data_IF_191940700196
#
_entry.id   IF_191940700196
#
_cell.length_a   1.000
_cell.length_b   1.000
_cell.length_c   1.000
_cell.angle_alpha   90.00
_cell.angle_beta   90.00
_cell.angle_gamma   90.00
#
_symmetry.space_group_name_H-M   'P 1'
#
loop_
_entity.id
_entity.type
_entity.pdbx_description
1 polymer ?
#
# COMPACT_ATOMS: atom_id res chain seq x y z
N UNK A 1 -23.01 22.09 19.71
CA UNK A 1 -22.16 21.38 19.45
C UNK A 1 -22.25 20.25 18.69
N UNK A 2 -22.09 19.68 17.44
CA UNK A 2 -22.55 18.99 16.03
C UNK A 2 -21.53 17.57 16.35
N UNK A 3 -21.77 16.65 16.42
CA UNK A 3 -20.90 15.47 16.47
C UNK A 3 -21.16 14.85 14.95
N UNK A 4 -20.18 15.33 14.18
CA UNK A 4 -20.02 15.26 12.97
C UNK A 4 -19.86 13.49 12.95
N UNK A 5 -20.49 12.73 13.00
CA UNK A 5 -20.47 11.32 12.74
C UNK A 5 -19.71 11.13 11.47
N UNK A 6 -18.75 10.57 11.52
CA UNK A 6 -17.84 10.06 10.41
C UNK A 6 -18.56 9.10 9.45
N UNK A 7 -19.01 8.81 8.81
CA UNK A 7 -19.40 7.68 7.84
C UNK A 7 -18.68 6.71 7.44
N UNK A 8 -18.39 5.38 7.80
CA UNK A 8 -17.54 4.35 7.60
C UNK A 8 -17.66 4.26 6.18
N UNK A 9 -16.23 3.89 5.67
CA UNK A 9 -16.06 3.65 4.32
C UNK A 9 -16.47 2.32 3.96
N UNK A 10 -18.03 2.66 3.42
CA UNK A 10 -18.35 1.56 2.78
C UNK A 10 -17.81 1.27 1.31
N UNK A 11 -16.86 0.91 1.29
CA UNK A 11 -16.21 -0.49 -0.01
C UNK A 11 -17.02 -1.85 0.06
N UNK A 12 -18.65 -1.30 -0.51
CA UNK A 12 -19.64 -1.89 -0.87
C UNK A 12 -19.51 -3.30 -0.40
N UNK A 13 -19.83 -3.29 0.88
CA UNK A 13 -20.48 -4.70 1.56
C UNK A 13 -21.80 -4.68 1.82
N UNK A 14 -22.79 -3.72 1.17
CA UNK A 14 -23.85 -3.50 1.06
C UNK A 14 -24.71 -4.61 0.08
N UNK A 15 -25.40 -5.59 0.97
CA UNK A 15 -26.77 -6.51 0.69
C UNK A 15 -26.24 -7.31 -0.73
N UNK A 16 -25.55 -8.67 -1.13
CA UNK A 16 -25.74 -9.40 -1.52
C UNK A 16 -26.91 -9.85 -1.33
N UNK A 17 -27.82 -9.64 -2.30
CA UNK A 17 -29.17 -10.65 -1.80
C UNK A 17 -29.30 -11.81 -3.15
N UNK A 18 -29.54 -12.87 -2.07
CA UNK A 18 -28.95 -14.15 -2.66
C UNK A 18 -29.47 -14.19 -4.29
N UNK A 19 -30.25 -13.70 -5.29
CA UNK A 19 -30.12 -13.84 -6.33
C UNK A 19 -28.77 -13.46 -7.34
N UNK A 20 -28.26 -12.66 -6.95
CA UNK A 20 -27.05 -11.88 -7.43
C UNK A 20 -25.38 -12.67 -7.44
N UNK A 21 -25.65 -13.43 -6.24
CA UNK A 21 -24.36 -14.48 -5.29
C UNK A 21 -23.77 -15.00 -6.35
N UNK A 22 -24.25 -15.34 -7.47
CA UNK A 22 -23.44 -17.12 -8.47
C UNK A 22 -22.03 -16.11 -9.23
N UNK A 23 -21.81 -14.53 -9.21
CA UNK A 23 -20.63 -14.17 -9.66
C UNK A 23 -19.57 -13.63 -9.12
N UNK A 24 -18.39 -13.62 -8.61
CA UNK A 24 -17.26 -13.11 -7.95
C UNK A 24 -17.21 -11.56 -8.16
N UNK A 25 -17.32 -10.88 -7.90
CA UNK A 25 -17.02 -8.88 -7.85
C UNK A 25 -15.49 -8.88 -8.67
N UNK A 26 -16.02 -8.32 -9.51
CA UNK A 26 -14.42 -7.73 -10.45
C UNK A 26 -13.41 -6.80 -9.82
N UNK A 27 -12.34 -6.82 -10.12
CA UNK A 27 -11.75 -5.33 -9.62
C UNK A 27 -10.69 -5.66 -10.60
N UNK A 28 -10.75 -4.36 -11.49
CA UNK A 28 -9.61 -4.13 -12.88
C UNK A 28 -8.47 -3.91 -11.94
N UNK A 29 -7.39 -4.05 -12.37
CA UNK A 29 -6.04 -3.99 -12.35
C UNK A 29 -4.96 -3.59 -13.68
N UNK A 30 -4.26 -3.17 -13.64
CA UNK A 30 -2.79 -2.39 -14.26
C UNK A 30 -1.72 -3.58 -13.98
N UNK A 31 -1.64 -4.03 -14.81
CA UNK A 31 -0.15 -4.60 -14.29
C UNK A 31 0.90 -4.42 -15.39
N UNK A 32 2.46 -4.16 -14.94
CA UNK A 32 3.15 -3.82 -15.81
C UNK A 32 4.25 -4.82 -16.28
N UNK A 33 4.08 -5.16 -17.72
CA UNK A 33 4.63 -6.24 -18.52
C UNK A 33 5.52 -6.33 -18.94
N UNK A 34 6.95 -6.77 -19.20
CA UNK A 34 8.01 -6.70 -19.98
C UNK A 34 8.86 -6.66 -18.46
N UNK A 35 8.98 -6.23 -17.46
CA UNK A 35 9.54 -6.37 -16.39
C UNK A 35 9.69 -7.26 -15.66
N UNK A 36 8.66 -7.59 -14.88
CA UNK A 36 8.55 -9.20 -13.90
C UNK A 36 9.30 -10.17 -14.79
N UNK A 37 9.43 -11.46 -14.13
CA UNK A 37 9.99 -12.24 -15.26
C UNK A 37 8.94 -13.17 -15.42
N UNK A 38 9.35 -13.55 -16.64
CA UNK A 38 7.83 -14.17 -17.18
C UNK A 38 7.16 -14.98 -16.67
N UNK A 39 7.52 -16.08 -15.86
CA UNK A 39 7.26 -17.11 -15.05
C UNK A 39 5.80 -16.18 -14.03
N UNK A 40 6.39 -15.01 -13.23
CA UNK A 40 5.41 -14.33 -12.53
C UNK A 40 4.26 -13.81 -13.36
N UNK A 41 4.52 -12.89 -14.33
CA UNK A 41 3.57 -12.60 -15.73
C UNK A 41 2.20 -13.55 -15.84
N UNK A 42 2.63 -14.92 -16.36
CA UNK A 42 2.23 -16.05 -16.31
C UNK A 42 1.11 -15.87 -15.57
N UNK A 43 2.03 -16.59 -14.39
CA UNK A 43 1.17 -17.11 -12.96
C UNK A 43 0.38 -15.73 -12.68
N UNK A 44 0.33 -14.94 -12.68
CA UNK A 44 -0.96 -13.68 -12.57
C UNK A 44 -1.59 -14.04 -13.99
N UNK A 45 -1.78 -14.16 -14.88
CA UNK A 45 -2.11 -14.06 -16.05
C UNK A 45 -2.97 -15.53 -16.09
N UNK A 46 -2.84 -16.25 -15.61
CA UNK A 46 -3.46 -17.42 -15.29
C UNK A 46 -4.29 -18.23 -13.80
N UNK A 47 -3.31 -17.41 -12.82
CA UNK A 47 -4.02 -17.70 -11.13
C UNK A 47 -5.08 -16.90 -11.20
N UNK A 48 -4.90 -15.48 -11.40
CA UNK A 48 -5.39 -14.21 -10.73
C UNK A 48 -6.59 -13.94 -11.75
N UNK A 49 -6.16 -13.72 -13.40
CA UNK A 49 -7.24 -13.28 -14.37
C UNK A 49 -8.76 -13.88 -13.96
N UNK A 50 -9.82 -13.16 -14.13
CA UNK A 50 -11.10 -14.59 -14.25
C UNK A 50 -11.26 -14.89 -15.30
N UNK A 51 -10.28 -14.33 -16.29
CA UNK A 51 -10.55 -15.89 -17.32
C UNK A 51 -8.94 -16.82 -17.24
N UNK A 52 -8.07 -16.80 -16.60
CA UNK A 52 -6.74 -16.96 -16.55
C UNK A 52 -6.76 -18.95 -16.71
N UNK A 53 -7.90 -19.31 -16.33
CA UNK A 53 -7.15 -20.96 -16.96
C UNK A 53 -7.91 -21.28 -18.25
N UNK A 54 -8.03 -20.48 -19.13
CA UNK A 54 -7.88 -20.77 -20.38
C UNK A 54 -7.36 -19.78 -21.13
N UNK A 55 -6.66 -19.42 -20.61
CA UNK A 55 -5.81 -18.57 -21.58
C UNK A 55 -4.64 -19.14 -22.67
N UNK A 56 -4.36 -18.61 -23.84
CA UNK A 56 -3.53 -19.07 -24.31
C UNK A 56 -1.84 -18.54 -23.66
N UNK A 57 -1.35 -19.25 -23.65
CA UNK A 57 0.37 -19.15 -22.63
C UNK A 57 0.95 -18.39 -23.82
N UNK A 58 0.81 -18.75 -25.19
CA UNK A 58 2.13 -18.38 -26.36
C UNK A 58 1.97 -17.19 -26.41
N UNK A 59 0.57 -16.77 -26.57
CA UNK A 59 -0.06 -15.43 -26.96
C UNK A 59 0.24 -14.34 -25.33
N UNK A 60 0.34 -15.13 -24.19
CA UNK A 60 0.76 -14.13 -23.26
C UNK A 60 2.55 -14.11 -23.01
N UNK A 61 2.78 -15.05 -23.47
CA UNK A 61 4.31 -14.97 -23.64
C UNK A 61 4.98 -14.10 -24.58
N UNK A 62 4.10 -13.84 -25.86
CA UNK A 62 3.99 -13.00 -27.04
C UNK A 62 4.26 -11.83 -26.49
N UNK A 63 3.19 -11.10 -25.65
CA UNK A 63 2.60 -10.36 -25.30
C UNK A 63 3.87 -9.55 -24.40
N UNK A 64 4.47 -10.51 -23.37
CA UNK A 64 5.13 -10.10 -22.42
C UNK A 64 6.84 -9.99 -23.23
N UNK A 65 6.77 -10.77 -24.15
CA UNK A 65 8.02 -10.67 -24.99
C UNK A 65 8.34 -9.30 -25.46
N UNK A 66 6.85 -8.48 -26.31
CA UNK A 66 7.22 -7.22 -26.90
C UNK A 66 7.25 -6.15 -25.93
N UNK A 67 6.55 -6.45 -24.71
CA UNK A 67 6.71 -5.68 -23.66
C UNK A 67 8.21 -5.12 -23.36
N UNK A 68 8.62 -6.59 -23.12
CA UNK A 68 10.35 -6.59 -22.94
C UNK A 68 11.20 -5.64 -23.48
N UNK A 69 10.64 -5.82 -25.07
CA UNK A 69 11.56 -5.40 -26.44
C UNK A 69 11.66 -4.09 -25.86
N UNK A 70 10.23 -3.26 -25.59
CA UNK A 70 9.75 -2.01 -25.54
C UNK A 70 10.75 -1.32 -24.12
N UNK A 71 10.73 -2.11 -23.43
CA UNK A 71 11.73 -2.01 -21.96
C UNK A 71 12.92 -1.75 -22.16
N UNK A 72 13.67 -2.63 -23.38
CA UNK A 72 14.91 -2.97 -23.76
C UNK A 72 15.46 -0.86 -24.57
N UNK A 73 14.19 -0.80 -25.28
CA UNK A 73 14.32 0.61 -26.02
C UNK A 73 14.64 1.66 -25.21
N UNK A 74 13.51 1.84 -24.09
CA UNK A 74 13.47 2.76 -23.69
C UNK A 74 14.57 2.36 -21.92
N UNK A 75 15.06 1.51 -21.80
CA UNK A 75 16.43 1.42 -21.85
C UNK A 75 17.19 2.54 -22.20
N UNK A 76 17.62 2.68 -23.23
CA UNK A 76 18.32 2.88 -24.60
C UNK A 76 18.01 4.86 -24.39
N UNK A 77 17.29 5.02 -24.49
CA UNK A 77 16.48 6.21 -25.10
C UNK A 77 16.59 7.19 -23.52
N UNK A 78 16.17 6.11 -22.45
CA UNK A 78 15.92 6.98 -21.35
C UNK A 78 16.55 6.67 -20.13
N UNK A 79 17.87 6.49 -20.06
CA UNK A 79 18.66 5.93 -19.19
C UNK A 79 18.67 6.82 -18.42
N UNK A 80 18.56 6.64 -17.10
CA UNK A 80 19.22 7.90 -15.82
C UNK A 80 17.48 8.48 -16.19
N UNK A 81 16.92 8.21 -16.68
CA UNK A 81 15.12 9.33 -16.40
C UNK A 81 14.85 9.08 -14.73
N UNK A 82 14.94 8.37 -13.77
CA UNK A 82 14.85 8.15 -12.67
C UNK A 82 16.01 8.85 -11.32
N UNK A 83 16.98 9.37 -12.10
CA UNK A 83 18.01 9.66 -11.52
C UNK A 83 17.82 11.42 -10.94
N UNK A 84 18.42 11.61 -10.16
CA UNK A 84 18.25 12.54 -9.42
C UNK A 84 16.87 13.69 -9.59
N UNK A 85 15.80 13.19 -9.10
CA UNK A 85 14.46 13.66 -9.10
C UNK A 85 14.49 15.51 -8.43
N UNK A 86 13.59 16.29 -8.87
CA UNK A 86 13.46 17.36 -8.02
C UNK A 86 12.64 16.58 -6.92
N UNK A 87 12.86 17.17 -5.46
CA UNK A 87 12.68 16.92 -4.13
C UNK A 87 12.12 18.89 -3.99
N UNK A 88 10.99 19.26 -4.57
CA UNK A 88 9.88 20.19 -4.34
C UNK A 88 9.77 20.82 -2.55
N UNK A 89 10.22 22.45 -2.10
CA UNK A 89 9.59 22.62 -1.18
C UNK A 89 7.87 22.85 -1.37
N UNK A 90 7.77 22.56 0.02
CA UNK A 90 5.94 22.81 0.26
C UNK A 90 5.51 24.06 0.10
N UNK A 91 4.47 24.08 -0.48
CA UNK A 91 3.81 25.85 -0.58
C UNK A 91 3.62 26.32 1.21
N UNK A 92 3.94 27.36 1.35
CA UNK A 92 4.36 27.89 2.97
C UNK A 92 2.57 28.11 3.07
N UNK A 93 1.74 28.22 2.38
CA UNK A 93 0.02 27.99 2.77
C UNK A 93 -0.03 26.58 3.34
N UNK A 94 0.48 25.17 2.88
CA UNK A 94 0.15 24.14 3.73
C UNK A 94 1.16 23.61 4.78
N UNK A 95 1.72 24.82 5.63
CA UNK A 95 2.71 24.35 7.17
C UNK A 95 1.94 23.88 7.93
N UNK A 96 0.89 24.51 8.10
CA UNK A 96 -0.23 24.00 9.08
C UNK A 96 -0.66 22.62 8.99
N UNK A 97 -0.92 21.60 7.79
CA UNK A 97 -1.09 20.65 7.81
C UNK A 97 0.16 19.88 7.82
N UNK A 98 1.42 20.18 7.27
CA UNK A 98 2.16 19.75 7.85
C UNK A 98 3.40 19.49 9.07
N UNK A 99 2.53 20.23 9.85
CA UNK A 99 2.55 20.35 11.40
C UNK A 99 1.51 19.29 11.96
N UNK A 100 0.78 19.15 11.73
CA UNK A 100 -0.11 18.27 11.77
C UNK A 100 0.89 16.76 11.86
N UNK A 101 0.73 16.52 10.25
CA UNK A 101 0.98 15.37 9.90
C UNK A 101 3.07 15.05 11.19
N UNK A 102 3.45 15.81 10.99
CA UNK A 102 4.43 15.50 11.82
C UNK A 102 4.72 15.58 13.21
N UNK A 103 3.51 15.98 13.88
CA UNK A 103 3.06 15.76 15.28
C UNK A 103 2.23 14.61 15.30
N UNK A 104 1.97 13.61 14.63
CA UNK A 104 0.99 12.85 14.58
C UNK A 104 1.93 11.51 14.99
N UNK A 105 1.08 10.77 15.91
CA UNK A 105 1.93 9.86 16.89
C UNK A 105 2.75 8.76 15.55
N UNK A 106 1.92 8.57 14.49
CA UNK A 106 2.11 7.11 13.63
C UNK A 106 2.64 7.71 12.51
N UNK A 107 3.35 8.95 12.48
CA UNK A 107 4.36 9.74 11.87
C UNK A 107 5.88 9.54 12.38
N UNK A 108 6.07 10.03 13.45
CA UNK A 108 6.69 9.48 14.72
C UNK A 108 7.24 7.76 14.91
N UNK A 109 6.19 7.54 14.90
CA UNK A 109 6.75 5.59 15.24
C UNK A 109 7.09 5.20 13.89
N UNK A 110 6.31 5.75 12.57
CA UNK A 110 6.96 5.05 11.64
C UNK A 110 8.27 5.55 10.70
N UNK A 111 8.54 6.83 10.71
CA UNK A 111 9.69 7.80 10.31
C UNK A 111 10.77 8.57 11.34
N UNK A 112 10.66 8.00 12.39
CA UNK A 112 11.48 8.64 13.40
C UNK A 112 13.00 8.00 13.75
N UNK A 113 13.45 7.12 12.87
CA UNK A 113 14.40 6.16 12.79
C UNK A 113 15.77 7.01 11.73
N UNK A 114 14.84 7.51 10.74
CA UNK A 114 15.90 8.20 9.77
C UNK A 114 15.32 9.60 9.31
N UNK A 115 15.73 10.64 8.77
CA UNK A 115 15.56 11.93 8.22
C UNK A 115 14.68 11.39 7.48
N UNK A 116 13.50 12.13 7.84
CA UNK A 116 12.31 12.31 7.20
C UNK A 116 11.74 13.92 7.47
N UNK A 117 10.90 14.42 6.05
CA UNK A 117 10.81 15.86 5.79
C UNK A 117 9.14 15.32 4.73
N UNK A 118 8.36 16.25 4.51
CA UNK A 118 7.57 16.27 3.78
C UNK A 118 7.58 17.44 2.50
N UNK A 119 7.63 16.94 1.43
CA UNK A 119 8.20 17.60 0.12
C UNK A 119 6.96 16.96 -1.53
N UNK A 120 7.55 18.16 -2.26
CA UNK A 120 6.59 17.98 -3.20
C UNK A 120 7.37 17.27 -4.39
N UNK A 121 6.89 16.00 -4.71
CA UNK A 121 7.78 15.20 -5.85
C UNK A 121 7.22 15.20 -7.14
N UNK A 122 7.98 14.75 -8.06
CA UNK A 122 7.08 14.16 -10.13
C UNK A 122 6.95 13.03 -9.67
N UNK A 123 5.48 12.71 -10.05
CA UNK A 123 5.01 11.49 -10.03
C UNK A 123 5.93 9.71 -10.93
N UNK A 124 5.83 10.88 -12.18
CA UNK A 124 6.51 10.37 -13.34
C UNK A 124 8.24 9.58 -13.70
N UNK A 125 8.52 10.29 -12.29
CA UNK A 125 9.94 10.22 -11.94
C UNK A 125 10.43 8.94 -10.47
N UNK A 126 9.17 8.99 -9.78
CA UNK A 126 8.93 7.78 -8.38
C UNK A 126 9.54 6.52 -9.23
N UNK A 127 10.24 6.06 -9.05
CA UNK A 127 10.93 4.26 -9.10
C UNK A 127 9.86 3.43 -8.17
N UNK A 128 9.33 2.88 -8.75
CA UNK A 128 8.27 1.38 -8.55
C UNK A 128 8.80 0.24 -8.48
N UNK A 129 8.21 -0.98 -7.86
CA UNK A 129 8.64 -1.79 -7.75
C UNK A 129 7.79 -3.17 -7.60
N UNK A 130 6.25 -2.47 -7.12
CA UNK A 130 4.94 -3.16 -7.20
C UNK A 130 4.61 -3.56 -8.66
N UNK A 131 4.31 -4.75 -9.18
CA UNK A 131 3.68 -4.99 -10.22
C UNK A 131 2.56 -4.60 -11.53
N UNK A 132 1.71 -4.79 -9.78
CA UNK A 132 0.22 -3.98 -10.65
C UNK A 132 -0.09 -3.14 -9.10
N UNK A 133 -1.41 -2.52 -9.60
CA UNK A 133 -2.04 -1.68 -9.36
C UNK A 133 -3.37 -1.71 -9.14
N UNK A 134 -4.69 -2.00 -8.08
CA UNK A 134 -5.82 -2.21 -7.99
C UNK A 134 -6.69 -0.78 -9.07
N UNK A 135 -7.43 -0.44 -10.07
CA UNK A 135 -7.53 0.42 -10.77
C UNK A 135 -9.04 1.18 -9.96
N UNK A 136 -10.00 0.08 -8.78
CA UNK A 136 -10.94 0.50 -8.15
C UNK A 136 -10.26 1.26 -7.02
N UNK A 137 -9.14 1.82 -6.81
CA UNK A 137 -8.96 2.85 -5.74
C UNK A 137 -8.98 4.02 -6.80
N UNK A 138 -8.76 4.28 -7.84
CA UNK A 138 -9.14 5.39 -8.53
C UNK A 138 -10.18 6.39 -8.01
N UNK A 139 -11.45 5.65 -8.27
CA UNK A 139 -12.37 6.15 -8.17
C UNK A 139 -12.42 6.53 -6.79
N UNK A 140 -12.10 5.71 -5.83
CA UNK A 140 -11.95 6.19 -4.00
C UNK A 140 -11.43 7.88 -4.07
N UNK A 141 -10.54 7.77 -4.99
CA UNK A 141 -9.52 9.06 -4.86
C UNK A 141 -9.84 10.04 -5.66
N UNK A 142 -10.97 9.97 -6.58
CA UNK A 142 -11.47 11.00 -7.38
C UNK A 142 -12.86 11.09 -6.50
N UNK A 143 -13.11 10.79 -5.78
CA UNK A 143 -14.70 11.17 -4.73
C UNK A 143 -14.14 12.56 -3.57
N UNK A 144 -12.65 11.93 -3.56
CA UNK A 144 -12.41 13.08 -2.28
C UNK A 144 -11.93 14.03 -3.01
N UNK A 145 -11.81 13.87 -4.49
CA UNK A 145 -10.88 15.35 -4.73
C UNK A 145 -11.61 15.85 -6.34
N UNK A 146 -12.41 16.73 -5.40
CA UNK A 146 -13.97 17.14 -6.24
C UNK A 146 -13.41 17.71 -7.83
N UNK A 147 -13.77 18.68 -8.59
CA UNK A 147 -13.64 18.87 -9.95
C UNK A 147 -12.54 19.14 -10.27
N UNK A 148 -12.25 20.24 -8.96
CA UNK A 148 -11.29 21.44 -8.90
C UNK A 148 -10.39 21.26 -7.69
N UNK A 149 -9.39 19.98 -7.23
CA UNK A 149 -9.23 20.02 -5.76
C UNK A 149 -7.86 20.75 -5.80
N UNK A 150 -8.10 21.64 -4.28
CA UNK A 150 -6.92 22.81 -3.98
C UNK A 150 -6.06 21.87 -3.24
N UNK A 151 -4.80 22.55 -3.51
CA UNK A 151 -3.53 21.55 -2.88
C UNK A 151 -3.39 21.14 -1.65
N UNK A 152 -4.66 21.88 -0.69
CA UNK A 152 -5.02 21.12 0.96
C UNK A 152 -5.96 19.72 0.47
N UNK A 153 -6.68 19.50 -0.40
CA UNK A 153 -7.19 18.33 -1.12
C UNK A 153 -6.22 17.63 -1.44
N UNK A 154 -5.27 17.65 -2.21
CA UNK A 154 -4.32 17.00 -2.60
C UNK A 154 -3.19 16.50 -1.51
N UNK A 155 -2.47 17.47 -0.48
CA UNK A 155 -2.29 16.96 0.43
C UNK A 155 -2.45 15.77 1.76
N UNK A 156 -3.95 16.34 2.13
CA UNK A 156 -5.07 15.26 2.89
C UNK A 156 -5.21 14.17 2.01
N UNK A 157 -4.88 13.90 0.73
CA UNK A 157 -5.29 12.49 -0.05
C UNK A 157 -4.00 11.60 0.12
N UNK A 158 -2.90 12.56 -0.18
CA UNK A 158 -1.33 12.39 0.34
C UNK A 158 -1.01 11.87 1.58
N UNK A 159 -1.37 12.44 2.27
CA UNK A 159 -1.04 12.47 4.01
C UNK A 159 -2.62 12.11 5.10
N UNK A 160 -2.62 11.49 4.71
CA UNK A 160 -3.92 11.03 5.97
C UNK A 160 -4.00 11.03 7.31
N UNK A 161 -3.45 12.11 8.05
CA UNK A 161 -3.24 11.74 9.22
C UNK A 161 -4.72 12.36 10.15
N UNK A 162 -5.83 11.90 9.04
CA UNK A 162 -7.09 11.80 9.85
C UNK A 162 -7.26 10.05 10.61
N UNK A 163 -6.57 9.24 9.60
CA UNK A 163 -6.59 8.15 9.83
C UNK A 163 -7.97 7.08 9.46
N UNK A 164 -7.89 6.96 8.20
CA UNK A 164 -9.35 6.36 7.68
C UNK A 164 -9.00 5.20 8.06
N UNK A 165 -10.04 4.47 8.90
CA UNK A 165 -9.92 2.88 9.10
C UNK A 165 -11.00 2.09 7.64
N UNK A 166 -10.59 1.63 7.51
CA UNK A 166 -11.08 0.67 6.22
C UNK A 166 -12.20 -0.13 7.22
N UNK A 167 -13.16 -0.96 6.57
CA UNK A 167 -14.28 -1.96 7.43
C UNK A 167 -13.09 -2.78 7.51
N UNK A 168 -13.69 -3.50 8.60
CA UNK A 168 -12.78 -4.45 8.96
C UNK A 168 -14.04 -5.96 9.74
N UNK A 169 -14.69 -7.18 8.88
CA UNK A 169 -14.87 -7.93 9.92
C UNK A 169 -14.17 -8.88 10.48
N UNK A 170 -14.71 -9.46 11.63
CA UNK A 170 -14.18 -10.71 12.12
C UNK A 170 -14.70 -11.38 12.73
N UNK A 171 -14.79 -12.78 12.92
CA UNK A 171 -14.95 -13.87 13.74
C UNK A 171 -14.15 -15.44 14.47
N UNK A 172 -14.79 -15.47 15.44
CA UNK A 172 -14.02 -16.24 15.58
C UNK A 172 -14.50 -17.76 15.69
N UNK A 173 -13.17 -18.83 14.78
CA UNK A 173 -13.80 -20.06 14.59
C UNK A 173 -13.78 -21.02 15.24
N UNK A 174 -13.08 -20.61 16.81
CA UNK A 174 -12.41 -22.28 17.33
C UNK A 174 -12.15 -21.11 18.45
N UNK A 175 -11.68 -21.56 20.28
CA UNK A 175 -11.96 -20.77 21.11
C UNK A 175 -10.28 -20.10 21.22
N UNK A 176 -9.69 -20.19 20.23
CA UNK A 176 -7.80 -19.57 20.16
C UNK A 176 -7.64 -19.33 18.97
N UNK A 177 -8.98 -19.12 17.64
CA UNK A 177 -8.66 -18.53 16.48
C UNK A 177 -9.61 -17.66 16.14
N UNK A 178 -9.55 -16.49 15.66
CA UNK A 178 -9.86 -15.13 15.20
C UNK A 178 -9.06 -15.08 14.05
N UNK A 179 -10.29 -14.60 13.31
CA UNK A 179 -10.00 -14.23 11.74
C UNK A 179 -10.65 -12.71 11.50
N UNK A 180 -9.97 -11.66 11.11
CA UNK A 180 -10.57 -11.06 10.08
C UNK A 180 -10.59 -10.18 9.10
N UNK A 181 -10.77 -9.89 8.37
CA UNK A 181 -11.06 -9.56 6.96
C UNK A 181 -11.50 -7.77 6.44
N UNK A 182 -10.79 -7.36 5.63
CA UNK A 182 -10.77 -5.96 5.35
C UNK A 182 -10.83 -6.26 3.41
N UNK A 183 -11.13 -5.09 2.87
CA UNK A 183 -10.95 -5.01 1.59
C UNK A 183 -9.81 -4.28 0.99
N UNK A 184 -9.19 -3.70 2.04
CA UNK A 184 -8.10 -2.68 2.45
C UNK A 184 -6.86 -3.82 2.69
N UNK A 185 -6.10 -4.22 1.29
CA UNK A 185 -4.43 -4.74 1.18
C UNK A 185 -3.82 -4.51 2.65
N UNK A 186 -4.22 -3.44 3.82
CA UNK A 186 -2.67 -3.31 4.66
C UNK A 186 -3.76 -3.88 5.82
N UNK A 187 -4.34 -4.46 5.34
CA UNK A 187 -5.00 -5.23 6.71
C UNK A 187 -3.67 -6.19 7.53
N UNK A 188 -3.28 -6.10 8.72
CA UNK A 188 -2.28 -7.02 8.94
C UNK A 188 -1.88 -7.00 10.85
N UNK A 189 -1.25 -7.82 11.53
CA UNK A 189 -1.29 -8.02 12.17
C UNK A 189 -0.26 -6.81 12.79
N UNK A 190 -0.10 -5.82 14.29
CA UNK A 190 0.64 -5.08 14.39
C UNK A 190 1.62 -5.15 14.95
N UNK A 191 1.43 -5.62 16.25
CA UNK A 191 2.29 -5.58 17.33
C UNK A 191 0.82 -6.87 18.24
N UNK A 192 2.30 -7.49 19.64
CA UNK A 192 1.60 -8.17 20.96
C UNK A 192 2.15 -7.21 21.58
N UNK A 193 1.66 -7.08 23.17
CA UNK A 193 2.00 -6.43 24.01
C UNK A 193 1.76 -6.90 25.65
N UNK A 194 2.13 -7.12 26.75
CA UNK A 194 1.15 -7.16 27.99
C UNK A 194 0.62 -5.58 28.30
N UNK A 195 -0.53 -5.69 28.80
CA UNK A 195 -1.27 -4.73 29.38
C UNK A 195 -1.89 -5.15 30.81
N UNK A 196 -1.98 -3.91 31.68
CA UNK A 196 -2.58 -4.48 32.68
C UNK A 196 -3.73 -3.65 32.42
N UNK A 197 -4.92 -4.72 33.57
CA UNK A 197 -5.84 -4.51 33.64
C UNK A 197 -6.79 -3.01 33.74
N UNK A 198 -6.22 -2.63 34.36
CA UNK A 198 -7.03 -1.12 34.15
C UNK A 198 -6.68 -0.38 33.07
N UNK A 199 -6.47 -0.38 32.11
CA UNK A 199 -6.08 -0.15 30.64
C UNK A 199 -7.22 -0.15 29.97
N UNK A 200 -7.68 -1.47 30.16
CA UNK A 200 -9.35 -1.94 29.05
C UNK A 200 -10.27 -1.25 29.52
N UNK A 201 -10.95 -0.68 29.07
CA UNK A 201 -12.35 0.09 29.59
C UNK A 201 -13.55 -1.21 28.69
N UNK A 202 -14.60 -1.21 29.69
CA UNK A 202 -15.98 -1.64 29.17
C UNK A 202 -15.66 -3.37 29.23
N UNK A 203 -14.65 -4.37 29.89
CA UNK A 203 -14.62 -5.42 29.84
C UNK A 203 -14.19 -5.76 31.60
N UNK A 204 -15.46 -6.41 31.75
CA UNK A 204 -15.89 -7.37 33.31
C UNK A 204 -14.99 -8.67 33.04
N UNK A 205 -13.80 -8.82 34.03
CA UNK A 205 -13.24 -9.63 33.98
C UNK A 205 -13.83 -10.76 35.16
N UNK A 206 -14.17 -12.17 34.93
CA UNK A 206 -14.30 -13.12 35.75
C UNK A 206 -13.92 -13.79 36.81
N UNK A 207 -12.30 -12.79 36.71
CA UNK A 207 -11.76 -13.04 38.47
C UNK A 207 -10.78 -11.79 38.56
N UNK A 208 -9.53 -12.20 39.82
CA UNK A 208 -8.74 -11.30 39.42
C UNK A 208 -7.57 -11.46 38.20
N UNK A 209 -7.65 -10.53 37.86
CA UNK A 209 -6.55 -10.47 36.44
C UNK A 209 -5.44 -9.78 36.48
N UNK A 210 -4.25 -11.18 36.87
CA UNK A 210 -2.91 -10.33 36.60
C UNK A 210 -2.35 -9.85 35.56
N UNK A 211 -2.28 -10.35 34.55
CA UNK A 211 -2.17 -9.54 33.24
C UNK A 211 -2.76 -9.91 32.26
N UNK A 212 -2.80 -8.94 30.80
CA UNK A 212 -3.56 -9.23 29.48
C UNK A 212 -2.73 -9.08 28.44
N UNK A 213 -2.93 -10.49 27.81
CA UNK A 213 -2.30 -10.59 26.67
C UNK A 213 -2.69 -9.48 25.33
N UNK A 214 -2.77 -8.44 24.90
CA UNK A 214 -3.15 -7.61 23.77
C UNK A 214 -2.37 -8.60 22.41
N UNK A 215 -3.17 -8.81 21.66
CA UNK A 215 -3.15 -8.91 20.15
C UNK A 215 -3.71 -7.83 18.83
N UNK A 216 -2.53 -6.43 18.47
CA UNK A 216 -3.12 -5.99 17.81
C UNK A 216 -3.35 -6.20 15.90
N UNK A 217 -4.11 -6.29 15.72
CA UNK A 217 -4.69 -6.04 14.03
C UNK A 217 -5.57 -4.91 14.06
N UNK A 218 -4.85 -4.69 12.17
CA UNK A 218 -5.36 -2.67 12.28
C UNK A 218 -4.23 -2.63 10.75
N UNK A 219 -4.26 -1.48 10.89
CA UNK A 219 -3.42 -0.62 9.28
C UNK A 219 -2.06 -0.24 10.13
N UNK A 220 -1.63 -0.28 8.56
CA UNK A 220 -0.14 0.42 8.67
C UNK A 220 -0.43 2.26 8.82
N UNK A 221 0.91 3.07 8.57
CA UNK A 221 0.72 4.00 8.17
C UNK A 221 0.66 4.73 6.67
N UNK A 222 -0.46 4.93 6.53
CA UNK A 222 -1.10 5.23 4.91
C UNK A 222 -0.87 6.37 4.71
N UNK A 223 0.34 7.25 4.93
CA UNK A 223 0.78 7.59 4.10
C UNK A 223 1.49 7.67 3.08
N UNK A 224 1.39 8.58 2.06
CA UNK A 224 2.30 8.51 0.48
C UNK A 224 3.66 8.63 0.95
N UNK A 225 4.38 7.83 0.60
CA UNK A 225 5.96 7.85 1.21
C UNK A 225 7.26 7.22 0.78
N UNK A 226 8.48 8.15 -0.02
CA UNK A 226 9.59 7.78 -0.39
C UNK A 226 10.38 7.79 -0.03
N UNK A 227 11.51 6.60 -0.53
CA UNK A 227 12.83 6.54 0.17
C UNK A 227 13.74 7.56 -0.88
N UNK A 228 14.30 8.23 -0.15
CA UNK A 228 15.73 8.86 -1.40
C UNK A 228 16.53 8.25 -0.94
N UNK A 229 17.44 7.17 -1.72
CA UNK A 229 18.87 6.72 -1.34
C UNK A 229 19.48 6.85 -2.92
N UNK A 230 21.24 7.33 -2.74
CA UNK A 230 21.79 7.44 -3.84
C UNK A 230 21.36 8.74 -4.01
N UNK A 231 21.07 8.61 -5.71
CA UNK A 231 20.31 9.10 -6.79
C UNK A 231 19.00 9.15 -6.95
N UNK A 232 18.54 8.41 -6.32
CA UNK A 232 16.88 7.68 -7.03
C UNK A 232 15.83 8.42 -5.86
N UNK A 233 14.50 8.49 -5.81
CA UNK A 233 13.64 8.79 -5.01
C UNK A 233 12.43 7.42 -5.41
N UNK A 234 12.65 6.26 -4.74
CA UNK A 234 11.89 5.13 -4.62
C UNK A 234 10.46 4.99 -3.99
N UNK A 235 9.37 4.83 -4.74
CA UNK A 235 7.86 4.94 -3.77
C UNK A 235 7.72 3.68 -2.80
N UNK A 236 8.08 3.74 -1.32
CA UNK A 236 7.59 2.82 -0.99
C UNK A 236 6.41 2.34 -0.24
N UNK A 237 5.51 3.21 -0.04
CA UNK A 237 3.83 2.90 0.08
C UNK A 237 3.19 4.51 -0.71
N UNK A 238 2.21 4.05 -0.65
CA UNK A 238 0.77 4.51 -1.65
C UNK A 238 0.87 4.12 -3.27
N UNK A 239 1.31 3.31 -3.65
CA UNK A 239 1.54 2.84 -4.84
C UNK A 239 0.00 3.27 -5.73
N UNK A 240 -0.80 3.03 -4.99
CA UNK A 240 -2.72 2.65 -5.68
C UNK A 240 -2.70 4.61 -5.75
N UNK A 241 -2.29 5.45 -5.00
CA UNK A 241 -2.64 6.75 -4.23
C UNK A 241 -1.56 7.53 -5.81
N UNK A 242 -0.16 6.98 -5.67
CA UNK A 242 0.36 8.01 -6.11
C UNK A 242 -0.07 7.15 -8.22
N UNK A 243 -0.54 6.37 -8.66
CA UNK A 243 -1.31 5.95 -9.89
C UNK A 243 -2.62 6.91 -9.56
N UNK A 244 -3.36 6.53 -8.84
CA UNK A 244 -4.51 7.70 -9.02
C UNK A 244 -4.60 9.02 -9.35
N UNK A 245 -3.35 9.81 -8.42
CA UNK A 245 -3.52 10.83 -8.90
C UNK A 245 -2.62 11.29 -10.09
N UNK A 246 -1.83 10.40 -10.43
CA UNK A 246 -1.26 10.99 -12.15
C UNK A 246 -2.19 10.53 -13.30
N UNK A 247 -2.85 9.66 -12.90
CA UNK A 247 -4.37 9.44 -13.27
C UNK A 247 -5.40 10.67 -13.90
N UNK A 248 -5.64 11.19 -12.75
CA UNK A 248 -6.13 12.60 -12.58
C UNK A 248 -5.43 14.09 -13.62
N UNK A 249 -4.16 12.95 -13.80
CA UNK A 249 -3.17 14.93 -14.56
C UNK A 249 -2.48 15.56 -13.76
N UNK A 250 -2.34 15.64 -12.31
CA UNK A 250 -1.57 15.30 -11.65
C UNK A 250 -0.22 15.19 -11.60
N UNK A 251 1.51 16.13 -11.75
CA UNK A 251 2.24 15.37 -11.98
C UNK A 251 3.27 15.74 -10.75
N UNK A 252 2.98 16.57 -9.83
CA UNK A 252 3.45 16.99 -9.00
C UNK A 252 2.51 16.71 -7.26
N UNK A 253 3.19 15.95 -6.20
CA UNK A 253 2.36 16.00 -5.16
C UNK A 253 3.16 16.14 -3.90
N UNK A 254 2.49 15.99 -2.72
CA UNK A 254 2.83 15.81 -1.52
C UNK A 254 3.27 14.65 -0.98
N UNK A 255 4.63 13.87 -0.19
CA UNK A 255 5.23 13.01 -0.24
C UNK A 255 5.66 13.04 0.96
N UNK A 256 6.03 12.44 1.86
CA UNK A 256 7.00 12.19 2.87
C UNK A 256 8.11 11.54 2.08
N UNK A 257 9.48 12.27 2.64
CA UNK A 257 10.86 11.95 1.64
C UNK A 257 11.50 11.26 3.04
N UNK A 258 12.17 9.82 3.15
CA UNK A 258 13.10 9.69 3.71
C UNK A 258 14.34 9.66 3.02
N UNK A 259 15.66 10.44 3.55
CA UNK A 259 16.72 10.10 3.42
C UNK A 259 17.54 9.04 4.02
N UNK A 260 18.16 7.91 3.11
CA UNK A 260 18.92 7.26 3.80
C UNK A 260 20.32 7.54 3.06
N UNK A 261 21.20 7.42 3.86
CA UNK A 261 22.62 7.51 3.51
C UNK A 261 23.33 6.33 2.50
N UNK A 262 22.98 4.92 3.19
CA UNK A 262 23.12 3.99 2.88
C UNK A 262 22.64 2.98 2.55
N UNK A 263 23.12 1.93 1.72
CA UNK A 263 22.28 0.25 1.25
C UNK A 263 21.88 -0.15 2.59
N UNK A 264 22.10 -0.18 3.67
CA UNK A 264 22.24 -1.13 5.24
C UNK A 264 21.58 -0.43 5.83
N UNK A 265 21.33 1.41 5.95
CA UNK A 265 19.79 1.93 6.22
C UNK A 265 18.53 1.81 5.49
N UNK A 266 19.11 1.64 4.16
CA UNK A 266 17.88 1.03 2.88
C UNK A 266 17.04 0.09 3.96
N UNK A 267 17.75 -1.32 4.45
CA UNK A 267 17.26 -1.86 4.81
C UNK A 267 16.42 -2.11 5.84
N UNK A 268 16.50 -1.18 6.63
CA UNK A 268 16.18 -0.93 7.63
C UNK A 268 14.76 -0.48 7.90
N UNK A 269 14.15 0.60 6.91
CA UNK A 269 13.34 1.10 6.22
C UNK A 269 12.68 0.78 5.26
N UNK A 270 12.88 0.02 4.29
CA UNK A 270 12.30 -0.43 3.34
C UNK A 270 11.57 -1.61 3.55
N UNK A 271 10.53 -1.72 2.92
CA UNK A 271 9.21 -3.22 2.83
C UNK A 271 10.39 -4.10 2.28
N UNK A 272 9.64 -5.57 2.78
CA UNK A 272 10.23 -6.68 2.01
C UNK A 272 10.34 -7.02 0.54
N UNK A 273 8.65 -6.60 -0.17
CA UNK A 273 8.89 -6.57 -1.00
C UNK A 273 10.24 -5.69 -2.01
N UNK A 274 10.12 -4.27 -1.44
CA UNK A 274 11.67 -3.96 -2.10
C UNK A 274 12.53 -4.24 -1.91
N UNK A 275 13.15 -4.82 -0.81
CA UNK A 275 14.32 -5.60 -0.28
C UNK A 275 14.85 -6.48 -1.62
N UNK A 276 13.52 -7.24 -1.89
CA UNK A 276 13.85 -8.20 -2.62
C UNK A 276 13.87 -7.39 -4.55
N UNK A 277 13.54 -6.38 -4.71
CA UNK A 277 13.90 -5.93 -5.88
C UNK A 277 14.38 -4.60 -6.13
N UNK A 278 15.67 -4.41 -5.11
CA UNK A 278 16.78 -3.09 -4.56
C UNK A 278 17.68 -3.00 -6.15
N UNK A 279 18.15 -4.21 -6.47
CA UNK A 279 18.65 -4.52 -7.72
C UNK A 279 18.18 -3.55 -8.92
N UNK A 280 17.09 -4.08 -9.17
CA UNK A 280 15.65 -3.63 -10.30
C UNK A 280 15.94 -2.18 -10.00
N UNK A 281 15.50 -1.51 -8.89
CA UNK A 281 15.05 0.07 -8.37
C UNK A 281 16.64 0.84 -8.60
N UNK A 282 17.64 0.47 -7.81
CA UNK A 282 19.12 0.94 -7.70
C UNK A 282 20.09 0.90 -8.96
N UNK A 283 20.39 0.08 -9.14
CA UNK A 283 21.45 -0.51 -10.32
C UNK A 283 20.97 -0.64 -12.09
N UNK A 284 19.57 -1.21 -12.15
CA UNK A 284 18.96 -0.87 -13.51
C UNK A 284 19.14 0.25 -14.14
N UNK A 285 19.68 0.70 -15.45
CA UNK A 285 20.08 1.72 -15.51
C UNK A 285 18.48 2.85 -15.92
N UNK A 286 17.86 2.10 -16.31
CA UNK A 286 16.30 2.99 -15.88
C UNK A 286 15.33 1.93 -15.69
N UNK A 287 15.04 2.49 -14.04
CA UNK A 287 14.62 1.50 -13.57
C UNK A 287 13.26 1.76 -14.14
N UNK A 288 11.82 0.52 -13.74
CA UNK A 288 10.58 0.30 -13.29
C UNK A 288 10.23 2.04 -12.86
N UNK A 289 9.02 3.00 -13.45
CA UNK A 289 9.14 4.35 -13.04
C UNK A 289 7.46 4.51 -13.20
N UNK A 290 6.72 4.91 -12.58
CA UNK A 290 5.29 5.42 -12.09
C UNK A 290 4.66 6.00 -13.63
N UNK A 291 5.26 6.23 -14.24
CA UNK A 291 4.94 6.42 -15.90
C UNK A 291 4.33 5.23 -16.31
N UNK A 292 5.35 4.36 -16.29
CA UNK A 292 5.24 2.97 -17.03
C UNK A 292 3.88 2.25 -16.97
N UNK A 293 3.49 2.77 -15.68
CA UNK A 293 1.49 2.15 -16.11
C UNK A 293 1.08 2.65 -16.76
N UNK A 294 1.29 4.11 -17.53
CA UNK A 294 0.44 4.83 -18.38
C UNK A 294 0.64 4.80 -19.75
N UNK A 295 1.98 3.93 -20.29
CA UNK A 295 2.43 3.25 -21.31
C UNK A 295 1.75 2.24 -22.35
N UNK A 296 0.93 2.53 -23.15
CA UNK A 296 0.30 1.34 -23.83
C UNK A 296 0.59 -0.09 -24.04
N UNK A 297 2.17 0.21 -24.37
CA UNK A 297 2.94 -1.40 -25.08
C UNK A 297 3.85 -1.96 -23.92
N UNK A 298 3.36 -1.28 -22.30
CA UNK A 298 3.90 -1.64 -21.45
C UNK A 298 2.41 -2.36 -20.41
N UNK A 299 1.57 -1.62 -20.09
CA UNK A 299 0.44 -1.90 -19.12
C UNK A 299 -0.36 -2.71 -19.70
N UNK A 300 -0.79 -3.91 -18.91
CA UNK A 300 -2.27 -4.68 -19.22
C UNK A 300 -3.53 -4.33 -18.10
N UNK A 301 -4.28 -4.51 -18.71
CA UNK A 301 -5.79 -3.93 -18.15
C UNK A 301 -6.33 -5.86 -17.29
N UNK A 302 -5.97 -5.90 -16.08
CA UNK A 302 -6.27 -7.46 -16.04
C UNK A 302 -7.89 -7.66 -14.86
N UNK A 303 -8.99 -7.84 -15.36
CA UNK A 303 -10.20 -8.19 -14.53
C UNK A 303 -9.67 -9.54 -13.42
N UNK A 304 -9.44 -9.30 -12.36
CA UNK A 304 -9.53 -10.26 -11.21
C UNK A 304 -10.08 -10.17 -10.41
N UNK A 305 -10.66 -11.77 -10.13
CA UNK A 305 -11.86 -11.73 -8.65
C UNK A 305 -11.53 -11.37 -8.13
N UNK A 306 -12.54 -10.06 -7.35
CA UNK A 306 -11.91 -9.38 -5.72
C UNK A 306 -11.40 -10.21 -4.34
N UNK A 307 -10.56 -10.08 -4.27
CA UNK A 307 -9.66 -10.46 -2.45
C UNK A 307 -9.93 -9.64 -1.95
N UNK A 308 -10.48 -10.23 -0.43
CA UNK A 308 -10.22 -9.57 0.72
C UNK A 308 -8.69 -9.88 1.65
N UNK A 309 -8.07 -8.95 2.12
CA UNK A 309 -7.14 -9.67 2.97
C UNK A 309 -7.36 -10.40 3.84
N UNK A 310 -6.93 -11.32 4.54
CA UNK A 310 -7.50 -11.91 5.91
C UNK A 310 -6.04 -11.82 7.08
N UNK A 311 -6.16 -11.38 8.03
CA UNK A 311 -5.25 -11.92 9.23
C UNK A 311 -6.29 -12.74 9.84
N UNK A 312 -5.38 -13.70 10.38
CA UNK A 312 -5.54 -14.64 11.23
C UNK A 312 -4.26 -15.29 12.80
N UNK A 313 -5.25 -15.08 13.59
CA UNK A 313 -4.73 -14.80 14.98
C UNK A 313 -4.61 -16.20 15.34
N UNK A 314 -4.22 -16.77 15.63
CA UNK A 314 -4.29 -18.25 16.35
C UNK A 314 -3.08 -17.70 17.92
N UNK A 315 -3.65 -18.80 19.17
CA UNK A 315 -2.60 -18.37 20.51
C UNK A 315 -3.34 -20.06 20.88
N UNK A 316 -1.83 -20.60 21.02
CA UNK A 316 -1.48 -21.93 22.32
C UNK A 316 -1.28 -21.55 23.79
N UNK A 317 -1.88 -22.39 24.55
CA UNK A 317 -1.46 -21.98 25.89
C UNK A 317 -1.29 -23.79 26.52
N UNK A 318 -0.01 -23.34 27.22
CA UNK A 318 0.62 -24.49 27.75
C UNK A 318 0.39 -24.06 29.15
N UNK A 319 0.00 -25.08 29.73
CA UNK A 319 0.04 -25.08 31.76
C UNK A 319 1.00 -25.89 32.32
N UNK A 320 2.24 -25.86 32.89
CA UNK A 320 3.05 -26.84 33.46
C UNK A 320 3.50 -26.05 34.88
N UNK A 321 3.16 -27.63 36.06
CA UNK A 321 3.83 -26.95 37.41
C UNK A 321 5.51 -27.00 37.66
N UNK A 322 6.11 -25.56 37.96
CA UNK A 322 7.58 -26.05 38.20
C UNK A 322 8.22 -25.43 39.25
N UNK A 323 8.88 -26.52 39.29
CA UNK A 323 9.30 -26.39 41.49
C UNK A 323 9.91 -25.23 42.03
N UNK A 324 9.66 -24.66 42.64
CA UNK A 324 10.05 -23.36 43.27
C UNK A 324 11.95 -23.38 43.47
N UNK A 325 12.80 -22.38 42.76
CA UNK A 325 14.30 -22.51 42.95
C UNK A 325 14.21 -21.73 44.34
#
# INVERSE_FOLDING_TARGET
MVVMLNKPMALGIERVTAADANEPLIDDYVYLAGRPPLRDYIHFMTEWARYGKTADVRALTDEWRAASVRISELEKQEAGWADNPVIGQLGHHLEPLRAEVLNDPLFQQAFGTQPADIAVVELDRLVVYQKHVNLNYVPHVQSRLESAPTEEDIFRVCLPFDHPQPVVRWMRSHHNTYTFFSPSNDLRFLDSAILDFSQVLGYASPGAVAALIAVSVGFGSNFLNAIHVENRLILNNGSHRAFSLRHLGLTHVPCIVQHVSSREELKTVASSPLIRNLDLCLKHPRPPVLKDYFDPELRKVVPVPRRLRQVRVKFEIDEADVPAL
#
